data_IF_401288318894
#
_entry.id   IF_401288318894
#
_cell.length_a   1.000
_cell.length_b   1.000
_cell.length_c   1.000
_cell.angle_alpha   90.00
_cell.angle_beta   90.00
_cell.angle_gamma   90.00
#
_symmetry.space_group_name_H-M   'P 1'
#
loop_
_entity.id
_entity.type
_entity.pdbx_description
1 polymer ?
#
# COMPACT_ATOMS: atom_id res chain seq x y z
N UNK A 1 -3.43 16.78 10.77
CA UNK A 1 -3.87 17.60 10.25
C UNK A 1 -4.22 19.16 10.94
N UNK A 2 -5.15 20.30 10.21
CA UNK A 2 -5.41 21.32 11.30
C UNK A 2 -5.88 20.76 12.51
N UNK A 3 -6.39 21.54 13.89
CA UNK A 3 -7.07 21.12 14.66
C UNK A 3 -8.84 21.04 14.25
N UNK A 4 -8.99 21.43 13.07
CA UNK A 4 -10.66 21.35 12.91
C UNK A 4 -10.56 20.06 12.18
N UNK A 5 -9.50 20.01 11.23
CA UNK A 5 -9.89 18.52 10.47
C UNK A 5 -9.10 17.40 11.29
N UNK A 6 -8.75 17.65 12.44
CA UNK A 6 -8.16 16.31 13.27
C UNK A 6 -9.68 16.04 13.72
N UNK A 7 -10.29 17.04 14.45
CA UNK A 7 -11.91 16.87 14.99
C UNK A 7 -12.58 16.61 14.45
N UNK A 8 -12.72 16.54 12.72
CA UNK A 8 -13.50 15.99 11.97
C UNK A 8 -13.14 14.35 11.84
N UNK A 9 -12.03 13.69 11.43
CA UNK A 9 -11.17 12.70 11.38
C UNK A 9 -11.68 11.65 12.49
N UNK A 10 -11.26 12.41 13.55
CA UNK A 10 -11.87 11.66 14.92
C UNK A 10 -13.27 11.21 14.91
N UNK A 11 -13.88 12.46 15.02
CA UNK A 11 -15.30 11.82 14.53
C UNK A 11 -16.01 10.80 13.53
N UNK A 12 -15.43 11.15 12.31
CA UNK A 12 -15.89 10.10 11.37
C UNK A 12 -15.14 8.76 11.68
N UNK A 13 -14.01 8.81 12.17
CA UNK A 13 -13.67 7.41 12.38
C UNK A 13 -14.46 6.26 13.58
N UNK A 14 -14.64 7.64 14.85
CA UNK A 14 -15.98 6.93 15.83
C UNK A 14 -17.22 5.98 15.18
N UNK A 15 -17.45 7.05 14.10
CA UNK A 15 -19.09 7.22 13.64
C UNK A 15 -18.84 5.65 12.60
N UNK A 16 -17.54 5.30 11.76
CA UNK A 16 -17.20 4.24 11.24
C UNK A 16 -17.25 3.20 11.77
N UNK A 17 -16.05 3.27 13.11
CA UNK A 17 -16.34 1.68 13.57
C UNK A 17 -17.29 1.63 14.74
N UNK A 18 -18.11 2.53 15.28
CA UNK A 18 -19.22 1.91 16.36
C UNK A 18 -20.24 2.49 15.43
N UNK A 19 -20.80 2.91 14.83
CA UNK A 19 -22.28 3.30 14.20
C UNK A 19 -22.71 2.65 12.79
N UNK A 20 -21.94 2.04 12.06
CA UNK A 20 -21.73 1.48 10.89
C UNK A 20 -21.85 0.23 11.35
N UNK A 21 -23.06 -0.85 11.11
CA UNK A 21 -22.95 -2.00 11.30
C UNK A 21 -22.84 -2.77 10.49
N UNK A 22 -22.87 -2.40 9.07
CA UNK A 22 -22.81 -3.28 7.81
C UNK A 22 -20.91 -3.24 7.44
N UNK A 23 -20.44 -4.27 7.61
CA UNK A 23 -18.71 -4.23 6.82
C UNK A 23 -18.65 -3.59 6.01
N UNK A 24 -19.62 -3.97 4.83
CA UNK A 24 -18.95 -3.21 3.40
C UNK A 24 -18.69 -1.90 3.30
N UNK A 25 -19.62 -1.58 3.83
CA UNK A 25 -20.45 0.15 4.27
C UNK A 25 -19.04 0.60 5.35
N UNK A 26 -18.50 0.31 6.48
CA UNK A 26 -17.46 0.46 7.18
C UNK A 26 -16.16 0.77 5.53
N UNK A 27 -16.58 -0.32 5.31
CA UNK A 27 -14.91 -0.90 4.44
C UNK A 27 -15.02 0.30 3.25
N UNK A 28 -16.42 0.88 2.81
CA UNK A 28 -16.39 1.71 1.49
C UNK A 28 -15.87 2.72 2.58
N UNK A 29 -16.39 3.46 3.47
CA UNK A 29 -16.08 4.41 4.46
C UNK A 29 -14.83 4.43 4.61
N UNK A 30 -14.42 3.07 4.96
CA UNK A 30 -12.90 3.65 5.50
C UNK A 30 -11.86 4.02 4.42
N UNK A 31 -12.21 3.37 3.43
CA UNK A 31 -11.37 3.79 2.00
C UNK A 31 -11.73 4.97 1.37
N UNK A 32 -13.01 6.08 1.62
CA UNK A 32 -13.06 6.92 1.27
C UNK A 32 -12.35 8.15 2.42
N UNK A 33 -12.12 7.74 3.66
CA UNK A 33 -11.59 8.09 4.95
C UNK A 33 -10.26 8.27 4.25
N UNK A 34 -9.15 6.92 3.61
CA UNK A 34 -8.23 7.07 2.89
C UNK A 34 -7.98 7.98 2.47
N UNK A 35 -8.67 7.90 1.06
CA UNK A 35 -8.41 9.04 0.05
C UNK A 35 -8.32 9.96 0.12
N UNK A 36 -9.81 10.70 1.44
CA UNK A 36 -9.81 11.83 1.31
C UNK A 36 -8.25 12.35 2.22
N UNK A 37 -7.43 11.46 3.29
CA UNK A 37 -6.45 11.75 3.78
C UNK A 37 -5.35 12.15 2.97
N UNK A 38 -5.35 11.01 1.82
CA UNK A 38 -4.14 10.73 0.91
C UNK A 38 -4.26 12.35 0.07
N UNK A 39 -5.09 12.48 -0.96
CA UNK A 39 -4.68 13.51 -1.64
C UNK A 39 -4.94 15.20 -1.07
N UNK A 40 -5.13 14.87 0.70
CA UNK A 40 -5.23 16.75 1.33
C UNK A 40 -3.69 16.99 1.84
N UNK A 41 -2.76 15.49 1.36
CA UNK A 41 -1.39 15.60 2.31
C UNK A 41 -0.56 16.11 0.79
N UNK A 42 0.50 16.99 1.80
CA UNK A 42 1.40 16.94 0.42
C UNK A 42 2.04 15.98 0.25
N UNK A 43 2.31 15.11 -1.24
CA UNK A 43 2.59 14.63 -1.96
C UNK A 43 1.91 13.51 -1.94
N UNK A 44 0.98 13.29 -1.58
CA UNK A 44 -0.11 11.75 -0.95
C UNK A 44 0.97 11.25 0.27
N UNK A 45 1.70 11.65 0.83
CA UNK A 45 2.27 10.64 2.26
C UNK A 45 2.34 11.20 3.20
N UNK A 46 2.70 10.26 4.47
CA UNK A 46 2.44 10.75 5.94
C UNK A 46 3.97 10.52 6.39
N UNK A 47 5.15 10.65 5.44
CA UNK A 47 6.66 10.33 6.36
C UNK A 47 7.66 11.79 6.49
N UNK A 48 6.89 12.93 6.64
CA UNK A 48 6.69 14.09 7.00
C UNK A 48 5.95 15.16 7.80
N UNK A 49 6.49 15.65 8.68
CA UNK A 49 5.39 16.93 9.60
C UNK A 49 5.60 17.93 8.34
N UNK A 50 4.84 17.93 7.23
CA UNK A 50 5.00 18.66 6.19
C UNK A 50 3.43 19.90 6.06
N UNK A 51 2.84 20.19 7.13
CA UNK A 51 1.48 20.91 7.42
C UNK A 51 1.79 21.98 6.91
N UNK A 52 2.59 22.60 7.45
CA UNK A 52 3.16 23.83 6.66
C UNK A 52 3.01 24.15 5.09
N UNK A 53 3.00 23.22 4.31
CA UNK A 53 3.04 23.54 2.96
C UNK A 53 1.82 23.68 2.48
N UNK A 54 1.19 23.51 3.27
CA UNK A 54 -1.03 23.72 3.02
C UNK A 54 -0.89 24.86 3.85
N UNK A 55 -0.50 25.46 4.94
CA UNK A 55 -0.76 26.54 5.58
C UNK A 55 0.13 27.95 5.12
N UNK A 56 1.54 27.57 4.42
CA UNK A 56 2.07 28.91 4.56
C UNK A 56 1.24 29.34 3.06
N UNK A 57 1.45 30.92 3.22
CA UNK A 57 1.30 32.13 2.46
C UNK A 57 2.37 32.48 0.91
N UNK A 58 2.52 31.54 0.39
CA UNK A 58 3.28 31.58 -0.77
C UNK A 58 2.71 31.42 -2.37
N UNK A 59 3.09 32.06 -2.99
CA UNK A 59 2.73 32.15 -4.13
C UNK A 59 2.85 30.71 -5.34
N UNK A 60 1.63 29.85 -5.79
CA UNK A 60 1.56 28.63 -5.75
C UNK A 60 1.12 28.56 -7.35
N UNK A 61 2.17 28.05 -8.87
CA UNK A 61 1.53 27.26 -9.59
C UNK A 61 0.91 26.58 -9.50
N UNK A 62 0.51 25.22 -9.18
CA UNK A 62 0.44 24.27 -9.20
C UNK A 62 -1.20 24.36 -8.22
N UNK A 63 -2.42 23.65 -8.84
CA UNK A 63 -3.86 23.21 -8.85
C UNK A 63 -3.80 22.41 -7.26
N UNK A 64 -2.88 21.84 -6.68
CA UNK A 64 -2.62 21.02 -4.65
C UNK A 64 -3.48 22.02 -4.17
N UNK A 65 -3.40 23.07 -3.75
CA UNK A 65 -4.40 23.74 -3.00
C UNK A 65 -5.36 23.89 -2.72
N UNK A 66 -6.37 23.88 -4.44
CA UNK A 66 -7.79 23.94 -3.90
C UNK A 66 -8.12 22.71 -3.61
N UNK A 67 -7.28 21.52 -3.77
CA UNK A 67 -7.68 19.96 -2.85
C UNK A 67 -6.85 19.99 -1.67
N UNK A 68 -6.23 20.42 -1.22
CA UNK A 68 -5.98 20.94 0.02
C UNK A 68 -6.98 21.82 1.01
N UNK A 69 -7.65 22.57 0.71
CA UNK A 69 -8.22 23.91 1.21
C UNK A 69 -9.84 23.51 1.18
N UNK A 70 -10.10 22.20 0.20
CA UNK A 70 -11.44 21.47 -0.14
C UNK A 70 -11.53 21.13 1.80
N UNK A 71 -12.78 20.92 2.12
CA UNK A 71 -13.46 20.06 3.23
C UNK A 71 -13.14 19.03 3.31
N UNK A 72 -12.86 18.21 3.90
CA UNK A 72 -12.50 16.91 4.23
C UNK A 72 -14.21 15.98 3.94
N UNK A 73 -14.92 16.33 4.49
CA UNK A 73 -16.51 15.92 3.83
C UNK A 73 -16.44 16.14 2.67
N UNK A 74 -15.98 17.21 1.87
CA UNK A 74 -16.63 16.94 0.19
C UNK A 74 -15.95 16.14 -0.47
N UNK A 75 -14.50 15.75 0.01
CA UNK A 75 -13.53 14.33 -0.90
C UNK A 75 -14.14 13.13 -0.35
N UNK A 76 -14.48 13.09 1.40
CA UNK A 76 -14.67 11.77 1.74
C UNK A 76 -16.49 11.41 0.78
N UNK A 77 -17.18 12.49 0.38
CA UNK A 77 -18.65 11.68 0.06
C UNK A 77 -18.37 11.81 -1.50
N UNK A 78 -17.12 12.10 -2.29
CA UNK A 78 -16.88 12.46 -3.82
C UNK A 78 -16.36 10.94 -3.60
N UNK A 79 -15.36 10.43 -2.93
CA UNK A 79 -14.68 9.00 -2.69
C UNK A 79 -15.55 7.84 -2.14
N UNK A 80 -16.92 7.74 -1.56
CA UNK A 80 -17.86 7.45 -1.19
C UNK A 80 -18.49 7.15 -3.07
N UNK A 81 -19.00 8.18 -3.90
CA UNK A 81 -19.27 8.04 -4.97
C UNK A 81 -18.48 6.94 -5.73
N UNK A 82 -17.55 7.67 -5.80
CA UNK A 82 -16.80 6.77 -6.60
C UNK A 82 -16.41 5.04 -6.25
N UNK A 83 -16.24 5.01 -5.19
CA UNK A 83 -16.21 3.42 -4.50
C UNK A 83 -17.89 2.66 -4.81
N UNK A 84 -18.76 3.35 -4.82
CA UNK A 84 -19.98 2.61 -4.77
C UNK A 84 -20.24 2.65 -6.36
N UNK A 85 -19.77 3.44 -7.23
CA UNK A 85 -19.40 3.50 -8.59
C UNK A 85 -18.88 1.68 -9.28
N UNK A 86 -17.28 1.90 -8.33
CA UNK A 86 -16.21 0.86 -9.17
C UNK A 86 -16.36 -0.31 -8.38
N UNK A 87 -17.66 -0.65 -7.24
CA UNK A 87 -18.40 -1.99 -6.38
C UNK A 87 -19.56 -1.96 -8.25
N UNK A 88 -19.16 -3.42 -8.19
CA UNK A 88 -20.07 -4.50 -8.95
C UNK A 88 -20.11 -5.70 -8.43
N UNK A 89 -21.39 -6.59 -8.90
CA UNK A 89 -21.74 -7.46 -8.53
C UNK A 89 -20.68 -8.95 -10.09
N UNK A 90 -20.16 -9.78 -9.82
CA UNK A 90 -19.72 -10.36 -10.39
C UNK A 90 -20.56 -12.18 -10.63
N UNK A 91 -21.42 -12.24 -9.85
CA UNK A 91 -22.25 -13.18 -9.78
C UNK A 91 -21.20 -14.19 -8.88
N UNK A 92 -20.20 -13.75 -8.48
CA UNK A 92 -19.77 -15.09 -7.97
C UNK A 92 -19.35 -14.91 -6.18
N UNK A 93 -18.80 -15.77 -5.00
CA UNK A 93 -18.04 -15.55 -3.71
C UNK A 93 -16.67 -14.77 -4.18
N UNK A 94 -16.94 -14.22 -3.76
CA UNK A 94 -15.51 -12.94 -3.27
C UNK A 94 -14.89 -13.08 -1.66
N UNK A 95 -13.54 -13.72 -1.49
CA UNK A 95 -13.13 -13.48 -0.29
C UNK A 95 -12.11 -12.68 -0.43
N UNK A 96 -12.08 -11.66 1.27
CA UNK A 96 -10.68 -10.65 0.92
C UNK A 96 -10.30 -11.86 2.85
N UNK A 97 -9.13 -11.75 2.74
CA UNK A 97 -8.36 -12.55 4.39
C UNK A 97 -6.97 -11.60 4.55
N UNK A 98 -6.74 -11.20 5.53
CA UNK A 98 -5.91 -10.74 6.26
C UNK A 98 -4.46 -11.71 6.95
N UNK A 99 -3.90 -12.40 6.75
CA UNK A 99 -2.93 -12.90 6.94
C UNK A 99 -1.27 -12.95 6.53
N UNK A 100 -0.49 -13.51 7.32
CA UNK A 100 0.68 -13.86 5.92
C UNK A 100 0.90 -13.67 5.03
N UNK A 101 1.63 -13.86 3.70
CA UNK A 101 1.52 -14.35 2.39
C UNK A 101 1.99 -15.99 2.79
N UNK A 102 2.64 -16.58 3.57
CA UNK A 102 3.25 -18.11 3.74
C UNK A 102 2.07 -18.34 4.65
N UNK A 103 1.35 -18.36 4.89
CA UNK A 103 -0.14 -18.44 5.07
C UNK A 103 -1.46 -18.77 5.31
N UNK A 104 -1.55 -18.30 3.71
CA UNK A 104 -2.62 -18.10 2.61
C UNK A 104 -3.26 -19.48 2.12
N UNK A 105 -4.00 -19.96 1.93
CA UNK A 105 -5.00 -20.49 1.31
C UNK A 105 -4.39 -21.79 0.14
N UNK A 106 -3.98 -22.36 0.08
CA UNK A 106 -3.71 -23.47 -1.11
C UNK A 106 -4.62 -23.97 -2.06
N UNK A 107 -4.14 -24.16 -3.67
CA UNK A 107 -5.00 -24.95 -4.40
C UNK A 107 -5.92 -24.40 -5.45
N UNK A 108 -5.63 -22.82 -5.35
CA UNK A 108 -6.09 -21.49 -6.55
C UNK A 108 -5.50 -22.17 -7.60
N UNK A 109 -6.59 -21.74 -8.92
CA UNK A 109 -5.61 -21.66 -10.53
C UNK A 109 -4.61 -20.85 -10.73
N UNK A 110 -4.70 -19.60 -10.17
CA UNK A 110 -3.72 -18.63 -10.06
C UNK A 110 -3.14 -18.35 -8.95
N UNK A 111 -2.17 -17.59 -8.84
CA UNK A 111 -1.47 -16.66 -7.60
C UNK A 111 -1.03 -15.87 -8.21
N UNK A 112 -1.22 -14.88 -7.85
CA UNK A 112 -0.98 -13.02 -8.23
C UNK A 112 -0.26 -13.00 -7.15
N UNK A 113 1.15 -12.06 -7.00
CA UNK A 113 2.26 -12.03 -5.76
C UNK A 113 2.66 -10.39 -6.63
N UNK A 114 2.66 -9.51 -5.73
CA UNK A 114 2.84 -8.10 -5.66
C UNK A 114 3.64 -7.79 -4.29
N UNK A 115 4.90 -8.00 -4.29
CA UNK A 115 5.92 -8.20 -3.23
C UNK A 115 6.45 -6.68 -2.69
N UNK A 116 6.43 -6.39 -1.37
CA UNK A 116 7.68 -5.48 -1.05
C UNK A 116 8.82 -4.77 -2.37
N UNK A 117 9.43 -3.75 -2.63
CA UNK A 117 11.01 -3.81 -3.54
C UNK A 117 11.53 -3.00 -2.74
N UNK A 118 12.98 -4.36 -2.62
CA UNK A 118 14.14 -3.48 -1.95
C UNK A 118 15.20 -3.16 -3.58
N UNK A 119 15.58 -1.81 -3.51
CA UNK A 119 16.25 -1.29 -4.31
C UNK A 119 17.64 -2.38 -4.11
N UNK A 120 18.72 -1.84 -5.55
CA UNK A 120 19.74 -2.85 -5.36
C UNK A 120 20.93 -2.25 -4.76
N UNK A 121 20.28 -1.29 -3.63
CA UNK A 121 20.91 -1.18 -2.37
C UNK A 121 20.52 -1.72 -1.26
N UNK A 122 19.55 -2.39 -1.48
CA UNK A 122 18.82 -3.26 -0.22
C UNK A 122 18.45 -1.90 0.74
N UNK A 123 18.14 -1.24 0.35
CA UNK A 123 17.04 0.12 0.45
C UNK A 123 15.74 0.15 0.02
N UNK A 124 14.87 -0.65 1.17
CA UNK A 124 13.65 -1.01 0.82
C UNK A 124 12.48 0.48 1.06
N UNK A 125 11.49 0.40 0.24
CA UNK A 125 10.55 1.24 0.99
C UNK A 125 9.64 0.51 1.87
N UNK A 126 9.65 1.22 2.90
CA UNK A 126 8.49 1.27 4.13
C UNK A 126 7.29 1.88 3.90
N UNK A 127 6.30 0.92 3.18
CA UNK A 127 5.03 1.07 2.73
C UNK A 127 4.44 1.77 4.47
N UNK A 128 4.58 1.01 5.31
CA UNK A 128 3.97 1.23 6.84
C UNK A 128 4.33 2.65 7.40
N UNK A 129 5.85 3.08 6.81
CA UNK A 129 6.83 4.46 7.33
C UNK A 129 5.78 5.70 6.69
N UNK A 130 5.82 5.26 5.75
CA UNK A 130 4.65 6.10 4.32
C UNK A 130 3.39 6.74 4.74
N UNK A 131 2.75 5.71 4.89
CA UNK A 131 0.99 5.78 5.38
C UNK A 131 0.54 5.54 6.66
N UNK A 132 1.95 5.79 7.85
CA UNK A 132 2.03 5.25 9.20
C UNK A 132 0.34 5.91 10.08
N UNK A 133 -0.38 7.04 9.55
CA UNK A 133 -1.30 7.43 10.00
C UNK A 133 -2.54 6.92 9.50
N UNK A 134 -2.50 6.64 7.91
CA UNK A 134 -4.08 5.68 7.61
C UNK A 134 -3.96 4.19 8.72
N UNK A 135 -2.89 3.18 9.05
CA UNK A 135 -2.68 2.20 9.70
C UNK A 135 -2.97 2.73 11.24
N UNK A 136 -2.75 4.00 11.89
CA UNK A 136 -2.87 4.22 12.79
C UNK A 136 -4.51 4.60 12.98
N UNK A 137 -5.19 5.32 11.86
CA UNK A 137 -7.27 5.31 11.90
C UNK A 137 -7.54 3.79 11.93
N UNK A 138 -6.81 2.50 12.06
CA UNK A 138 -7.33 1.34 11.70
C UNK A 138 -7.21 0.65 13.41
N UNK A 139 -6.57 1.17 13.76
CA UNK A 139 -5.95 1.09 15.37
C UNK A 139 -6.08 2.13 16.34
N UNK A 140 -7.09 2.83 16.08
CA UNK A 140 -7.70 3.91 16.78
C UNK A 140 -7.36 4.11 18.19
N UNK A 141 -7.94 2.57 18.92
CA UNK A 141 -7.91 3.29 20.19
C UNK A 141 -6.66 3.17 20.93
N UNK A 142 -6.11 1.97 20.18
CA UNK A 142 -4.54 1.55 20.52
C UNK A 142 -3.10 2.70 20.13
N UNK A 143 -3.44 3.25 19.00
CA UNK A 143 -2.69 4.19 18.45
C UNK A 143 -1.78 4.37 19.15
N UNK A 144 -1.94 5.39 20.21
CA UNK A 144 -1.10 5.99 21.31
C UNK A 144 0.07 4.96 21.55
N UNK A 145 -0.12 3.63 21.78
CA UNK A 145 0.70 2.54 22.48
C UNK A 145 1.82 2.51 21.50
N UNK A 146 1.60 2.76 19.93
CA UNK A 146 2.49 2.69 19.03
C UNK A 146 3.06 3.74 18.28
N UNK A 147 3.16 5.06 18.65
CA UNK A 147 4.09 5.88 18.32
C UNK A 147 5.58 6.21 18.46
N UNK A 148 6.32 6.18 17.54
CA UNK A 148 7.81 6.65 17.85
C UNK A 148 7.63 7.90 18.23
N UNK A 149 7.67 8.03 19.72
CA UNK A 149 7.62 9.58 20.01
C UNK A 149 9.21 10.20 19.89
N UNK A 150 10.30 9.15 19.23
CA UNK A 150 12.01 9.84 18.97
C UNK A 150 12.08 9.89 17.78
N UNK A 151 10.93 9.64 16.59
CA UNK A 151 10.55 10.40 15.88
C UNK A 151 9.91 11.50 15.29
N UNK A 152 10.88 12.31 14.41
CA UNK A 152 10.69 13.80 14.01
C UNK A 152 9.07 13.94 13.81
N UNK A 153 8.34 12.79 13.08
CA UNK A 153 7.01 13.21 12.50
C UNK A 153 6.21 12.15 13.51
N UNK A 154 6.17 11.52 14.23
CA UNK A 154 5.01 10.60 15.22
C UNK A 154 4.75 9.65 14.52
N UNK A 155 5.98 8.59 13.67
CA UNK A 155 5.67 7.45 13.37
C UNK A 155 5.07 6.24 14.10
N UNK A 156 4.50 5.14 13.63
CA UNK A 156 4.15 4.02 13.86
C UNK A 156 5.64 3.93 14.15
N UNK A 157 6.30 2.95 15.71
CA UNK A 157 7.31 2.09 15.71
C UNK A 157 7.39 1.00 14.36
N UNK A 158 8.64 1.39 14.26
CA UNK A 158 9.10 0.02 12.95
C UNK A 158 8.77 -1.24 13.22
N UNK A 159 8.68 -2.04 12.57
CA UNK A 159 8.28 -3.65 12.61
C UNK A 159 9.47 -4.14 11.56
N UNK A 160 9.87 -5.42 12.27
CA UNK A 160 11.27 -6.15 11.08
C UNK A 160 9.69 -7.27 10.27
N UNK A 161 10.26 -6.57 9.33
CA UNK A 161 9.66 -7.77 8.26
C UNK A 161 10.69 -8.62 6.94
N UNK A 162 10.63 -10.07 6.99
CA UNK A 162 11.75 -10.30 6.17
C UNK A 162 11.65 -9.83 4.49
N UNK A 163 10.44 -9.46 4.11
CA UNK A 163 10.16 -8.79 3.10
C UNK A 163 10.73 -7.57 2.56
N UNK A 164 11.19 -7.17 3.97
CA UNK A 164 12.28 -5.55 3.99
C UNK A 164 13.72 -5.92 3.99
N UNK A 165 14.09 -7.06 4.12
CA UNK A 165 15.42 -7.25 4.48
C UNK A 165 16.45 -8.14 3.48
N UNK A 166 17.78 -7.31 2.98
CA UNK A 166 18.27 -8.06 1.50
C UNK A 166 18.56 -8.90 1.69
N UNK A 167 18.71 -9.55 3.12
CA UNK A 167 19.23 -11.33 3.37
C UNK A 167 18.42 -12.58 3.44
N UNK A 168 17.36 -12.13 3.75
CA UNK A 168 16.20 -13.10 4.14
C UNK A 168 15.01 -12.83 3.06
N UNK A 169 14.45 -11.81 2.21
CA UNK A 169 13.96 -11.92 1.21
C UNK A 169 13.63 -12.62 -0.05
N UNK A 170 14.82 -13.26 -0.37
CA UNK A 170 15.30 -14.68 -1.35
C UNK A 170 14.66 -16.15 -0.74
N UNK A 171 14.46 -16.17 0.64
CA UNK A 171 14.00 -17.37 1.41
C UNK A 171 12.45 -17.04 1.38
N UNK A 172 12.11 -15.88 1.29
CA UNK A 172 10.61 -15.44 1.53
C UNK A 172 10.24 -15.96 0.39
N UNK A 173 10.64 -15.35 -0.97
CA UNK A 173 10.46 -15.88 -2.05
C UNK A 173 10.11 -17.03 -2.44
N UNK A 174 11.59 -18.32 -2.00
CA UNK A 174 11.39 -19.35 -2.42
C UNK A 174 10.26 -20.18 -1.50
N UNK A 175 10.15 -20.36 -0.15
CA UNK A 175 8.61 -20.19 0.40
C UNK A 175 7.50 -20.00 -0.32
N UNK A 176 7.26 -19.02 -0.21
CA UNK A 176 6.10 -18.18 -1.26
C UNK A 176 5.78 -18.75 -2.54
N UNK A 177 6.85 -19.58 -3.68
CA UNK A 177 6.70 -20.21 -4.33
C UNK A 177 6.54 -21.65 -4.35
N UNK A 178 7.22 -22.31 -3.45
CA UNK A 178 7.08 -23.69 -2.89
C UNK A 178 5.85 -23.89 -2.62
N UNK A 179 5.08 -22.83 -1.35
CA UNK A 179 4.01 -23.19 -0.99
C UNK A 179 2.86 -23.52 -2.38
N UNK A 180 3.05 -22.25 -3.03
CA UNK A 180 1.56 -22.07 -4.52
C UNK A 180 2.52 -22.86 -5.40
N UNK A 181 3.42 -24.00 -5.87
CA UNK A 181 4.16 -24.28 -6.48
C UNK A 181 3.14 -25.18 -7.42
N UNK A 182 2.04 -25.78 -7.17
CA UNK A 182 0.65 -26.26 -8.53
C UNK A 182 -0.29 -25.36 -8.52
N UNK A 183 -0.01 -23.56 -8.52
CA UNK A 183 -0.77 -22.94 -8.99
C UNK A 183 -0.12 -22.45 -10.11
N UNK A 184 -0.59 -21.66 -10.83
CA UNK A 184 -0.04 -21.12 -12.07
C UNK A 184 0.47 -19.01 -11.30
N UNK A 185 1.66 -19.27 -11.25
CA UNK A 185 2.12 -18.10 -10.48
C UNK A 185 2.56 -16.69 -11.46
N UNK A 186 2.01 -15.53 -10.99
CA UNK A 186 2.23 -14.18 -11.85
C UNK A 186 2.98 -13.29 -10.72
N UNK A 187 4.63 -13.08 -10.80
CA UNK A 187 5.02 -11.77 -10.12
C UNK A 187 5.26 -11.28 -10.89
N UNK A 188 4.54 -9.99 -10.50
CA UNK A 188 4.72 -8.39 -10.35
C UNK A 188 6.59 -7.87 -9.93
N UNK A 189 7.01 -7.81 -10.52
CA UNK A 189 8.24 -6.98 -10.02
C UNK A 189 8.92 -6.01 -10.69
N UNK A 190 10.06 -5.31 -10.41
CA UNK A 190 10.81 -4.74 -10.83
C UNK A 190 12.66 -4.93 -11.50
N UNK A 191 13.17 -4.85 -12.58
CA UNK A 191 14.41 -4.97 -13.00
C UNK A 191 15.36 -4.09 -11.95
N UNK A 192 15.13 -3.58 -11.24
CA UNK A 192 16.16 -3.34 -10.17
C UNK A 192 15.75 -3.78 -8.57
N UNK A 193 15.09 -4.37 -8.73
CA UNK A 193 14.98 -5.05 -7.14
C UNK A 193 16.24 -6.04 -6.75
N UNK A 194 15.68 -6.71 -5.33
CA UNK A 194 16.45 -7.48 -4.66
C UNK A 194 15.21 -8.60 -4.37
N UNK A 195 15.23 -9.69 -4.95
CA UNK A 195 16.01 -10.92 -5.09
C UNK A 195 16.00 -9.94 -6.86
N UNK A 196 17.61 -10.17 -7.50
CA UNK A 196 17.23 -9.87 -8.90
C UNK A 196 16.63 -10.61 -9.86
N UNK A 197 15.87 -10.36 -10.99
CA UNK A 197 14.74 -10.84 -12.24
C UNK A 197 16.01 -11.99 -12.22
N UNK A 198 17.34 -12.62 -12.26
CA UNK A 198 17.44 -13.67 -12.55
C UNK A 198 17.40 -14.30 -11.70
N UNK A 199 17.62 -13.96 -10.50
CA UNK A 199 17.54 -14.72 -8.85
C UNK A 199 16.20 -15.27 -9.05
N UNK A 200 14.91 -14.30 -9.11
CA UNK A 200 13.45 -14.91 -9.58
C UNK A 200 13.41 -15.84 -10.25
N UNK A 201 13.76 -15.44 -11.44
CA UNK A 201 13.81 -16.31 -12.48
C UNK A 201 14.61 -17.87 -12.61
N UNK A 202 15.50 -17.96 -11.78
CA UNK A 202 15.81 -19.36 -10.79
C UNK A 202 15.19 -20.24 -10.25
N UNK A 203 14.55 -18.93 -9.12
CA UNK A 203 13.86 -19.99 -7.83
C UNK A 203 12.08 -20.21 -8.56
N UNK A 204 11.67 -19.42 -9.82
CA UNK A 204 10.32 -20.27 -10.50
C UNK A 204 11.06 -21.42 -11.38
N UNK A 205 12.22 -21.31 -11.95
CA UNK A 205 12.63 -22.40 -12.20
C UNK A 205 12.75 -24.07 -11.94
N UNK A 206 13.05 -23.97 -10.44
CA UNK A 206 12.96 -24.72 -9.60
C UNK A 206 11.57 -25.53 -9.13
N UNK A 207 10.79 -24.86 -9.04
CA UNK A 207 9.53 -25.88 -8.89
C UNK A 207 8.71 -25.74 -10.61
N UNK A 208 8.42 -24.91 -11.39
CA UNK A 208 8.29 -24.50 -12.91
C UNK A 208 8.95 -24.85 -13.47
N UNK A 209 8.03 -25.53 -15.23
CA UNK A 209 9.18 -25.97 -16.09
C UNK A 209 8.97 -24.92 -17.23
N UNK A 210 8.30 -23.99 -16.83
CA UNK A 210 8.54 -22.49 -18.15
C UNK A 210 7.92 -21.59 -17.46
N UNK A 211 8.99 -20.30 -17.62
CA UNK A 211 8.93 -18.74 -17.15
C UNK A 211 8.85 -18.13 -18.23
N UNK A 212 7.71 -17.22 -18.34
CA UNK A 212 7.61 -16.33 -19.48
C UNK A 212 7.67 -14.44 -19.01
N UNK A 213 8.53 -14.21 -19.64
CA UNK A 213 8.83 -12.85 -19.07
C UNK A 213 8.28 -11.76 -20.02
N UNK A 214 7.16 -10.75 -19.68
CA UNK A 214 6.87 -9.27 -20.01
C UNK A 214 7.61 -7.97 -19.46
N UNK A 215 8.29 -7.13 -19.71
CA UNK A 215 8.88 -6.23 -19.69
C UNK A 215 8.36 -4.69 -20.26
N UNK A 216 8.03 -3.87 -19.28
CA UNK A 216 7.34 -2.62 -19.70
C UNK A 216 8.22 -1.36 -19.05
N UNK A 217 9.35 -0.69 -20.01
CA UNK A 217 9.82 0.44 -19.82
C UNK A 217 9.05 1.85 -18.93
N UNK A 218 9.16 1.78 -17.53
CA UNK A 218 8.55 3.14 -16.64
C UNK A 218 9.88 4.03 -15.97
N UNK A 219 9.49 5.15 -16.47
CA UNK A 219 10.70 6.06 -16.06
C UNK A 219 9.29 7.09 -14.95
N UNK A 220 9.88 6.93 -13.87
CA UNK A 220 9.59 7.65 -12.73
C UNK A 220 10.05 8.94 -12.16
N UNK A 221 8.74 9.58 -12.40
CA UNK A 221 9.46 11.32 -11.80
C UNK A 221 10.86 11.42 -11.26
N UNK A 222 11.24 12.38 -11.20
CA UNK A 222 12.63 12.19 -10.52
C UNK A 222 13.48 11.58 -10.59
N UNK A 223 13.50 10.37 -11.48
CA UNK A 223 14.40 9.29 -11.15
C UNK A 223 15.52 9.53 -12.35
N UNK A 224 16.83 9.31 -12.29
CA UNK A 224 17.86 9.58 -13.17
C UNK A 224 18.25 8.39 -13.97
N UNK A 225 17.51 7.32 -13.61
CA UNK A 225 17.46 5.66 -14.26
C UNK A 225 16.07 5.70 -15.20
N UNK A 226 15.98 4.82 -15.91
CA UNK A 226 14.66 3.84 -16.33
C UNK A 226 15.05 2.43 -15.63
N UNK A 227 13.54 2.11 -15.17
CA UNK A 227 13.27 0.60 -14.55
C UNK A 227 12.46 0.29 -15.53
N UNK A 228 11.99 -0.98 -15.82
CA UNK A 228 11.11 -1.61 -15.88
C UNK A 228 10.64 -2.48 -15.01
N UNK A 229 9.28 -2.10 -15.26
CA UNK A 229 8.64 -3.09 -14.46
C UNK A 229 8.09 -4.37 -15.25
N UNK A 230 8.64 -5.36 -14.38
CA UNK A 230 8.13 -6.80 -15.15
C UNK A 230 6.99 -7.55 -14.56
N UNK A 231 6.67 -8.34 -15.06
CA UNK A 231 5.75 -9.54 -15.45
C UNK A 231 6.23 -11.21 -14.90
N UNK A 232 6.50 -12.19 -14.37
CA UNK A 232 7.14 -13.08 -13.99
C UNK A 232 5.55 -14.01 -14.39
N UNK A 233 5.43 -15.26 -15.38
CA UNK A 233 4.19 -16.03 -15.38
C UNK A 233 4.78 -17.29 -15.81
N UNK A 234 4.69 -18.17 -14.42
CA UNK A 234 5.00 -19.61 -14.77
C UNK A 234 4.07 -20.30 -14.34
N UNK A 235 3.37 -21.31 -15.39
CA UNK A 235 2.19 -22.20 -15.22
C UNK A 235 3.01 -23.39 -14.31
#
# INVERSE_FOLDING_TARGET
>A
FTDEENKWLDQVTYNISHVIQNRYKQAIARFALFQACIIKRPYNLFHRANLYMRTARVDRTFGNKTTWDTPFEIHFRNFIAEANAAVFNNGQRNEVIQCDALETPTGFDLVYVDPPYLNKKGTGVDYRDFYHFLEGLMMYDDWSNYIDHNSKHRRLKPEKSPWVSSTAIIGEFERLIQRHRDSTLVISYRDDGIPSKEQLLQLLREHKKQVYEAAQPMQYALAHRKSHELLLIAP
#
